data_IF_642308701983
#
_entry.id   IF_642308701983
#
_cell.length_a   1.000
_cell.length_b   1.000
_cell.length_c   1.000
_cell.angle_alpha   90.00
_cell.angle_beta   90.00
_cell.angle_gamma   90.00
#
_symmetry.space_group_name_H-M   'P 1'
#
loop_
_entity.id
_entity.type
_entity.pdbx_description
1 polymer ?
#
# COMPACT_ATOMS: atom_id res chain seq x y z
N UNK A 1 -23.90 39.71 66.50
CA UNK A 1 -24.06 38.51 65.50
C UNK A 1 -23.90 38.81 63.90
N UNK A 2 -22.77 38.79 63.61
CA UNK A 2 -22.25 39.25 62.01
C UNK A 2 -22.05 38.05 61.71
N UNK A 3 -22.95 38.20 59.93
CA UNK A 3 -22.45 36.90 59.67
C UNK A 3 -21.22 37.06 58.75
N UNK A 4 -20.39 35.37 58.78
CA UNK A 4 -19.37 35.22 57.98
C UNK A 4 -19.13 35.51 56.62
N UNK A 5 -18.83 36.01 55.70
CA UNK A 5 -18.65 36.24 53.77
C UNK A 5 -17.94 35.04 53.44
N UNK A 6 -18.40 33.86 52.56
CA UNK A 6 -17.68 33.16 52.03
C UNK A 6 -16.58 34.04 50.78
N UNK A 7 -15.36 33.66 50.65
CA UNK A 7 -14.94 33.85 49.46
C UNK A 7 -15.17 33.04 48.20
N UNK A 8 -15.99 33.78 47.15
CA UNK A 8 -15.88 33.56 45.89
C UNK A 8 -14.38 32.64 44.63
N UNK A 9 -14.09 31.50 44.56
CA UNK A 9 -13.13 31.05 44.52
C UNK A 9 -13.54 31.18 42.66
N UNK A 10 -12.47 31.73 42.26
CA UNK A 10 -12.23 32.68 41.00
C UNK A 10 -11.34 31.20 40.54
N UNK A 11 -12.34 29.99 39.44
CA UNK A 11 -12.17 28.70 38.67
C UNK A 11 -11.25 29.14 37.37
N UNK A 12 -9.74 29.44 37.23
CA UNK A 12 -8.81 29.54 36.03
C UNK A 12 -9.45 28.04 35.15
N UNK A 13 -9.99 28.78 34.33
CA UNK A 13 -9.86 27.61 33.23
C UNK A 13 -8.40 27.80 32.27
N UNK A 14 -7.56 26.62 32.25
CA UNK A 14 -6.44 26.76 31.47
C UNK A 14 -6.77 25.85 30.35
N UNK A 15 -7.13 26.77 29.54
CA UNK A 15 -7.36 26.01 28.27
C UNK A 15 -5.97 25.61 27.18
N UNK A 16 -5.64 24.11 27.58
CA UNK A 16 -4.42 23.40 26.54
C UNK A 16 -4.78 23.20 25.29
N UNK A 17 -3.68 24.28 24.56
CA UNK A 17 -3.94 24.38 23.14
C UNK A 17 -2.85 22.89 22.80
N UNK A 18 -3.38 22.11 22.06
CA UNK A 18 -2.55 20.64 21.29
C UNK A 18 -2.41 21.97 20.13
N UNK A 19 -0.88 21.59 20.30
CA UNK A 19 -0.40 21.89 19.24
C UNK A 19 -0.15 21.21 18.17
N UNK A 20 -1.15 20.79 18.02
CA UNK A 20 -0.40 19.97 16.18
C UNK A 20 0.10 20.13 15.47
N UNK A 21 1.34 18.73 16.24
CA UNK A 21 2.41 18.34 15.16
C UNK A 21 2.21 18.25 13.75
N UNK A 22 1.83 19.02 12.48
CA UNK A 22 1.90 19.06 11.64
C UNK A 22 2.84 17.91 10.94
N UNK A 23 2.95 16.65 10.36
CA UNK A 23 3.71 15.82 9.68
C UNK A 23 4.45 16.97 8.36
N UNK A 24 5.61 16.62 8.30
CA UNK A 24 6.45 17.63 7.20
C UNK A 24 5.77 16.77 5.74
N UNK A 25 4.89 17.39 5.11
CA UNK A 25 4.62 17.06 3.78
C UNK A 25 5.56 16.64 3.06
N UNK A 26 6.38 15.58 2.57
CA UNK A 26 6.88 14.80 1.56
C UNK A 26 6.82 15.74 0.28
N UNK A 27 8.27 16.22 0.40
CA UNK A 27 7.78 17.16 -1.06
C UNK A 27 8.29 15.90 -2.18
N UNK A 28 7.44 15.91 -3.11
CA UNK A 28 7.66 14.76 -4.37
C UNK A 28 8.79 15.74 -5.20
N UNK A 29 9.85 14.73 -5.64
CA UNK A 29 10.83 15.41 -6.36
C UNK A 29 10.07 16.48 -7.75
N UNK A 30 10.01 17.48 -7.72
CA UNK A 30 9.07 18.60 -8.32
C UNK A 30 9.53 18.03 -9.90
N UNK A 31 10.75 17.71 -10.17
CA UNK A 31 11.18 17.45 -12.26
C UNK A 31 10.17 16.58 -12.13
N UNK A 32 9.94 17.16 -13.71
CA UNK A 32 9.30 16.44 -14.58
C UNK A 32 10.26 14.87 -15.13
N UNK A 33 9.25 13.52 -14.73
CA UNK A 33 9.68 12.41 -15.12
C UNK A 33 9.18 11.85 -16.73
N UNK A 34 10.01 11.04 -17.42
CA UNK A 34 9.34 10.72 -18.41
C UNK A 34 10.28 9.36 -18.53
N UNK A 35 9.70 8.03 -19.00
CA UNK A 35 10.14 6.83 -18.53
C UNK A 35 9.73 6.48 -19.81
N UNK A 36 10.01 5.87 -20.66
CA UNK A 36 9.94 4.56 -22.07
C UNK A 36 10.05 3.43 -21.10
N UNK A 37 9.20 2.27 -21.74
CA UNK A 37 9.54 0.92 -21.34
C UNK A 37 11.30 0.42 -21.82
N UNK A 38 11.71 1.09 -22.54
CA UNK A 38 13.37 0.26 -22.81
C UNK A 38 14.17 1.45 -21.30
N UNK A 39 13.63 2.23 -21.30
CA UNK A 39 14.50 2.55 -19.62
C UNK A 39 14.34 2.34 -18.39
N UNK A 40 13.54 1.26 -18.19
CA UNK A 40 12.99 0.70 -17.13
C UNK A 40 14.18 -0.03 -16.61
N UNK A 41 14.74 0.19 -15.60
CA UNK A 41 15.56 -0.84 -14.40
C UNK A 41 14.97 -1.50 -13.80
N UNK A 42 14.93 -3.08 -13.61
CA UNK A 42 14.03 -3.39 -12.78
C UNK A 42 15.12 -4.35 -11.78
N UNK A 43 14.50 -4.56 -10.96
CA UNK A 43 15.57 -4.97 -9.63
C UNK A 43 14.67 -6.49 -8.81
N UNK A 44 15.21 -7.51 -8.85
CA UNK A 44 14.63 -8.93 -8.47
C UNK A 44 14.18 -8.86 -7.13
N UNK A 45 14.56 -7.72 -6.41
CA UNK A 45 14.09 -7.90 -4.83
C UNK A 45 13.53 -6.28 -4.54
N UNK A 46 12.64 -6.70 -3.64
CA UNK A 46 12.26 -5.15 -3.14
C UNK A 46 11.30 -5.82 -2.01
N UNK A 47 10.87 -4.85 -1.23
CA UNK A 47 10.25 -5.08 0.25
C UNK A 47 9.09 -6.05 0.16
N UNK A 48 8.13 -5.56 -1.30
CA UNK A 48 7.15 -6.73 -1.85
C UNK A 48 7.40 -8.10 -2.50
N UNK A 49 8.89 -8.31 -2.63
CA UNK A 49 9.01 -9.09 -3.83
C UNK A 49 8.49 -10.41 -2.80
N UNK A 50 7.88 -11.22 -3.95
CA UNK A 50 8.06 -13.34 -3.99
C UNK A 50 8.80 -13.25 -4.85
N UNK A 51 9.19 -14.82 -5.17
CA UNK A 51 10.43 -15.32 -6.26
C UNK A 51 9.62 -15.21 -7.25
N UNK A 52 10.83 -14.56 -8.13
CA UNK A 52 10.13 -14.41 -9.22
C UNK A 52 9.93 -13.31 -9.58
N UNK A 53 9.45 -12.37 -8.84
CA UNK A 53 9.18 -11.27 -9.13
C UNK A 53 10.36 -9.73 -9.72
N UNK A 54 9.94 -8.70 -10.34
CA UNK A 54 10.82 -7.71 -10.42
C UNK A 54 9.85 -6.67 -9.79
N UNK A 55 10.08 -5.20 -9.65
CA UNK A 55 9.96 -4.31 -8.88
C UNK A 55 10.58 -3.13 -9.79
N UNK A 56 10.17 -1.39 -10.14
CA UNK A 56 10.68 -0.44 -10.36
C UNK A 56 9.93 0.38 -9.62
N UNK A 57 10.50 1.34 -8.92
CA UNK A 57 9.93 2.84 -8.46
C UNK A 57 9.95 3.43 -9.59
N UNK A 58 8.42 4.14 -9.92
CA UNK A 58 8.59 5.12 -10.95
C UNK A 58 8.57 6.70 -10.00
N UNK A 59 7.43 6.76 -9.15
CA UNK A 59 7.38 8.21 -7.70
C UNK A 59 7.46 7.57 -6.62
N UNK A 60 8.38 8.16 -5.73
CA UNK A 60 8.70 7.74 -4.28
C UNK A 60 9.02 6.82 -4.35
N UNK A 61 9.29 6.34 -2.73
CA UNK A 61 9.60 5.18 -1.99
C UNK A 61 8.51 4.31 -1.38
N UNK A 62 7.99 3.07 -1.50
CA UNK A 62 6.89 2.33 -0.68
C UNK A 62 7.42 2.46 0.40
N UNK A 63 8.37 1.79 0.90
CA UNK A 63 8.80 1.85 2.21
C UNK A 63 8.90 3.44 3.53
N UNK A 64 8.68 4.32 2.58
CA UNK A 64 8.74 5.53 3.36
C UNK A 64 7.42 6.22 3.65
N UNK A 65 7.15 7.02 3.99
CA UNK A 65 5.93 7.69 4.13
C UNK A 65 5.84 8.69 3.35
N UNK A 66 4.72 8.74 2.78
CA UNK A 66 4.04 9.48 1.24
C UNK A 66 3.59 8.61 -0.21
N UNK A 67 3.48 9.48 -1.31
CA UNK A 67 2.60 8.95 -2.54
C UNK A 67 3.70 8.26 -2.84
N UNK A 68 3.38 7.04 -3.31
CA UNK A 68 4.75 6.10 -4.36
C UNK A 68 3.41 5.93 -5.64
N UNK A 69 4.66 5.10 -7.06
CA UNK A 69 3.84 4.68 -8.05
C UNK A 69 5.17 3.62 -8.29
N UNK A 70 4.74 2.41 -8.55
CA UNK A 70 5.43 1.39 -8.99
C UNK A 70 4.97 0.08 -10.00
N UNK A 71 5.81 -0.19 -10.83
CA UNK A 71 5.85 -0.86 -11.31
C UNK A 71 5.86 -2.76 -11.03
N UNK A 72 4.98 -3.63 -11.39
CA UNK A 72 5.52 -4.83 -11.18
C UNK A 72 5.35 -5.95 -11.91
N UNK A 73 6.27 -6.67 -12.28
CA UNK A 73 6.45 -8.29 -13.39
C UNK A 73 6.47 -9.23 -12.38
N UNK A 74 5.36 -9.99 -12.70
CA UNK A 74 4.86 -11.24 -12.22
C UNK A 74 5.08 -12.46 -13.38
N UNK A 75 5.92 -13.49 -13.00
CA UNK A 75 5.98 -14.33 -13.75
C UNK A 75 4.83 -15.40 -14.26
N UNK A 76 4.34 -16.01 -15.13
CA UNK A 76 3.25 -16.97 -15.20
C UNK A 76 2.93 -17.67 -14.31
N UNK A 77 2.09 -18.40 -13.31
CA UNK A 77 2.41 -19.35 -12.64
C UNK A 77 2.70 -19.17 -11.29
N UNK A 78 2.84 -17.69 -10.59
CA UNK A 78 3.21 -17.34 -9.27
C UNK A 78 1.82 -17.05 -8.98
N UNK A 79 1.72 -17.86 -7.82
CA UNK A 79 0.87 -17.72 -6.30
C UNK A 79 1.20 -16.50 -5.86
N UNK A 80 0.23 -15.91 -4.64
CA UNK A 80 0.35 -15.44 -3.85
C UNK A 80 -0.56 -15.48 -2.75
N UNK A 81 -0.18 -16.08 -1.54
CA UNK A 81 -1.12 -16.56 -0.41
C UNK A 81 -2.24 -15.46 -0.21
N UNK A 82 -3.38 -15.76 0.93
CA UNK A 82 -4.16 -14.77 1.48
C UNK A 82 -2.77 -13.74 1.81
N UNK A 83 -3.08 -12.51 1.93
CA UNK A 83 -2.17 -11.17 2.46
C UNK A 83 -2.65 -10.00 2.74
N UNK A 84 -2.14 -9.40 3.47
CA UNK A 84 -2.90 -7.70 3.62
C UNK A 84 -1.68 -6.89 3.27
N UNK A 85 -2.20 -5.29 3.01
CA UNK A 85 -0.93 -4.49 2.90
C UNK A 85 -1.95 -3.05 3.96
N UNK A 86 -0.68 -2.54 5.04
CA UNK A 86 -1.24 -1.55 5.73
C UNK A 86 -1.67 0.15 4.89
N UNK A 87 -1.57 0.04 3.72
CA UNK A 87 -1.83 1.17 3.24
C UNK A 87 -3.23 0.51 1.89
N UNK A 88 -3.58 1.48 1.65
CA UNK A 88 -5.06 1.37 -0.13
C UNK A 88 -4.20 1.76 -0.96
N UNK A 89 -4.21 0.48 -2.04
CA UNK A 89 -3.38 0.83 -3.41
C UNK A 89 -4.54 0.75 -4.20
N UNK A 90 -4.23 1.62 -5.37
CA UNK A 90 -5.10 1.19 -6.56
C UNK A 90 -3.80 0.39 -8.09
N UNK A 91 -4.30 -0.71 -8.62
CA UNK A 91 -3.44 -1.00 -9.48
C UNK A 91 -4.08 -1.28 -10.50
N UNK A 92 -3.47 -1.28 -11.81
CA UNK A 92 -3.63 -1.16 -13.00
C UNK A 92 -2.77 -2.25 -13.73
N UNK A 93 -3.96 -3.30 -14.39
CA UNK A 93 -3.31 -4.00 -15.39
C UNK A 93 -2.49 -3.65 -16.65
N UNK A 94 -1.09 -3.18 -16.93
CA UNK A 94 -0.47 -3.05 -17.68
C UNK A 94 -0.45 -4.33 -19.37
N UNK A 95 -0.33 -5.34 -18.52
CA UNK A 95 0.08 -6.52 -19.75
C UNK A 95 -0.23 -7.71 -19.52
N UNK A 96 -0.35 -9.07 -19.69
CA UNK A 96 -0.64 -10.28 -19.05
C UNK A 96 -2.45 -10.20 -18.88
N UNK A 97 -2.41 -11.37 -18.28
CA UNK A 97 -3.63 -11.56 -16.82
C UNK A 97 -3.59 -11.71 -16.07
N UNK A 98 -3.89 -11.49 -14.96
CA UNK A 98 -3.70 -11.21 -13.56
C UNK A 98 -4.98 -11.71 -13.00
N UNK A 99 -4.93 -12.45 -11.69
CA UNK A 99 -6.28 -13.01 -10.79
C UNK A 99 -5.92 -12.50 -9.64
N UNK A 100 -7.36 -12.19 -9.09
CA UNK A 100 -7.27 -11.47 -7.79
C UNK A 100 -8.69 -12.13 -7.02
N UNK A 101 -8.48 -12.43 -5.55
CA UNK A 101 -9.71 -12.82 -5.03
C UNK A 101 -9.74 -12.12 -3.53
N UNK A 102 -10.57 -12.14 -2.71
CA UNK A 102 -10.69 -11.20 -1.58
C UNK A 102 -10.89 -12.40 -0.30
N UNK A 103 -10.73 -12.47 0.83
CA UNK A 103 -10.73 -13.07 1.62
C UNK A 103 -9.44 -14.16 2.31
N UNK A 104 -9.22 -14.06 3.39
CA UNK A 104 -8.38 -15.28 4.57
C UNK A 104 -7.78 -16.15 3.56
N UNK A 105 -8.51 -17.22 2.85
CA UNK A 105 -8.33 -18.56 2.45
C UNK A 105 -8.42 -17.99 1.49
N UNK A 106 -7.56 -18.71 0.60
CA UNK A 106 -7.20 -18.85 -0.91
C UNK A 106 -7.88 -20.20 -1.54
N UNK A 107 -8.82 -19.21 -2.62
CA UNK A 107 -10.42 -19.81 -2.99
C UNK A 107 -10.27 -19.90 -4.43
N UNK A 108 -10.44 -20.16 -5.58
CA UNK A 108 -10.11 -20.47 -6.70
C UNK A 108 -11.74 -19.84 -7.45
N UNK A 109 -12.26 -20.14 -6.63
CA UNK A 109 -14.13 -19.79 -7.60
C UNK A 109 -14.58 -18.61 -6.93
N UNK A 110 -13.21 -17.54 -6.16
CA UNK A 110 -13.32 -16.25 -6.18
C UNK A 110 -12.45 -15.40 -6.70
N UNK A 111 -11.61 -16.11 -7.66
CA UNK A 111 -10.67 -15.23 -8.34
C UNK A 111 -11.45 -14.92 -9.37
N UNK A 112 -11.18 -13.44 -10.05
CA UNK A 112 -11.56 -12.38 -10.57
C UNK A 112 -10.02 -12.65 -11.55
N UNK A 113 -10.57 -12.72 -13.01
CA UNK A 113 -9.90 -12.60 -13.90
C UNK A 113 -9.83 -11.29 -14.79
N UNK A 114 -8.81 -10.93 -14.47
CA UNK A 114 -7.83 -9.33 -14.99
C UNK A 114 -7.31 -9.13 -16.17
N UNK A 115 -7.40 -9.14 -17.31
CA UNK A 115 -6.73 -8.66 -18.54
C UNK A 115 -6.02 -7.51 -18.62
N UNK A 116 -5.34 -7.06 -19.69
CA UNK A 116 -4.65 -5.83 -19.17
C UNK A 116 -5.93 -5.24 -19.51
N UNK A 117 -5.59 -3.68 -19.37
CA UNK A 117 -6.02 -2.65 -18.76
C UNK A 117 -7.12 -2.38 -17.88
N UNK A 118 -7.52 -3.35 -17.23
CA UNK A 118 -8.25 -3.52 -16.01
C UNK A 118 -7.98 -2.95 -14.95
N UNK A 119 -8.77 -2.53 -13.96
CA UNK A 119 -8.18 -1.77 -12.48
C UNK A 119 -9.02 -2.62 -11.22
N UNK A 120 -8.20 -2.35 -9.95
CA UNK A 120 -8.85 -3.11 -9.13
C UNK A 120 -8.25 -2.23 -7.95
N UNK A 121 -8.77 -2.52 -6.79
CA UNK A 121 -8.46 -1.48 -5.62
C UNK A 121 -7.93 -3.20 -4.38
N UNK A 122 -6.95 -2.74 -3.49
CA UNK A 122 -6.32 -3.15 -2.58
C UNK A 122 -6.75 -2.24 -1.33
N UNK A 123 -7.83 -2.42 -0.41
CA UNK A 123 -8.02 -1.33 0.53
C UNK A 123 -7.53 -2.33 1.89
N UNK A 124 -7.00 -1.30 2.24
CA UNK A 124 -6.16 -1.27 3.44
C UNK A 124 -6.54 -1.79 4.51
N UNK A 125 -5.29 -3.18 5.00
CA UNK A 125 -5.63 -3.80 5.98
C UNK A 125 -7.11 -5.45 5.18
N UNK A 126 -7.20 -5.11 3.93
CA UNK A 126 -7.96 -6.18 3.73
C UNK A 126 -7.53 -7.03 3.26
N UNK A 127 -7.91 -9.11 3.64
CA UNK A 127 -6.97 -9.69 3.01
C UNK A 127 -7.50 -9.91 1.62
N UNK A 128 -6.42 -10.50 0.52
CA UNK A 128 -6.65 -10.57 -0.99
C UNK A 128 -5.81 -11.63 -1.14
N UNK A 129 -5.76 -12.69 -2.37
CA UNK A 129 -4.68 -13.89 -2.59
C UNK A 129 -4.96 -13.02 -4.13
N UNK A 130 -3.46 -13.98 -4.85
CA UNK A 130 -3.17 -13.54 -6.24
C UNK A 130 -3.15 -14.87 -6.77
N UNK A 131 -3.24 -15.16 -8.25
CA UNK A 131 -2.98 -15.97 -9.39
C UNK A 131 -2.63 -15.26 -10.63
N UNK A 132 -1.30 -15.65 -11.34
CA UNK A 132 -1.08 -15.35 -12.64
C UNK A 132 -1.06 -15.88 -13.64
N UNK A 133 -1.93 -15.61 -14.26
CA UNK A 133 -2.29 -16.30 -15.52
C UNK A 133 -1.12 -16.30 -16.53
N UNK A 134 -0.75 -15.40 -17.19
CA UNK A 134 0.44 -14.92 -17.79
C UNK A 134 1.40 -14.12 -17.47
N UNK A 135 2.62 -14.21 -17.87
CA UNK A 135 3.35 -12.72 -17.97
C UNK A 135 2.64 -11.59 -17.69
N UNK A 136 2.73 -10.77 -16.09
CA UNK A 136 1.98 -9.56 -16.34
C UNK A 136 3.01 -8.49 -16.01
N UNK A 137 2.75 -7.33 -16.21
CA UNK A 137 2.87 -5.89 -15.69
C UNK A 137 1.88 -5.29 -15.18
N UNK A 138 2.18 -5.04 -13.94
CA UNK A 138 1.03 -4.26 -13.20
C UNK A 138 1.88 -2.82 -12.82
N UNK A 139 0.98 -1.76 -12.53
CA UNK A 139 0.94 -0.45 -11.80
C UNK A 139 0.20 -0.58 -10.72
N UNK A 140 1.00 -0.15 -9.81
CA UNK A 140 0.60 0.08 -8.41
C UNK A 140 0.65 1.38 -7.57
N UNK A 141 -0.04 2.33 -7.27
CA UNK A 141 -0.14 3.78 -6.43
C UNK A 141 -0.67 3.59 -5.29
N UNK A 142 -0.19 4.27 -4.05
CA UNK A 142 -0.25 4.09 -2.72
C UNK A 142 -0.01 5.14 -2.04
N UNK A 143 -0.09 5.05 -0.90
CA UNK A 143 0.69 5.99 0.30
C UNK A 143 1.40 5.47 1.24
N UNK A 144 2.80 4.98 1.36
CA UNK A 144 3.50 4.25 2.11
C UNK A 144 3.93 5.08 3.35
N UNK A 145 3.92 4.43 4.81
CA UNK A 145 4.53 3.23 4.26
C UNK A 145 4.09 1.97 4.11
N UNK A 146 4.39 1.39 2.84
CA UNK A 146 3.48 -0.29 2.42
C UNK A 146 3.96 -1.24 2.81
N UNK A 147 3.85 -2.56 2.89
CA UNK A 147 4.20 -3.89 3.25
C UNK A 147 3.13 -4.83 2.89
N UNK A 148 4.06 -5.81 3.19
CA UNK A 148 2.79 -7.29 2.91
C UNK A 148 2.60 -8.18 4.49
N UNK A 149 1.85 -8.30 4.82
CA UNK A 149 1.42 -9.13 5.94
C UNK A 149 0.72 -10.11 5.36
N UNK A 150 1.48 -11.34 5.59
CA UNK A 150 0.99 -12.75 5.15
C UNK A 150 -0.75 -13.25 6.70
N UNK A 151 -1.58 -13.92 6.01
CA UNK A 151 -2.41 -14.16 7.18
C UNK A 151 -2.39 -15.20 7.60
N UNK A 152 -1.55 -16.04 7.34
CA UNK A 152 -0.74 -17.31 7.90
C UNK A 152 0.59 -16.76 7.57
N UNK A 153 1.03 -16.65 8.70
CA UNK A 153 2.65 -16.49 8.74
C UNK A 153 3.35 -17.54 8.10
N UNK A 154 3.29 -18.55 8.34
CA UNK A 154 3.77 -19.24 7.05
C UNK A 154 4.44 -19.73 6.05
N UNK A 155 3.17 -18.70 5.42
CA UNK A 155 3.63 -18.61 3.57
C UNK A 155 4.42 -17.07 3.25
N UNK A 156 4.85 -16.35 4.49
CA UNK A 156 6.04 -15.95 4.06
C UNK A 156 7.24 -16.46 4.05
N UNK A 157 7.74 -15.90 2.38
CA UNK A 157 9.34 -16.30 1.76
C UNK A 157 10.55 -15.95 3.12
N UNK A 158 10.63 -17.33 2.68
CA UNK A 158 12.28 -17.46 3.48
C UNK A 158 13.19 -16.94 3.16
#
# INVERSE_FOLDING_TARGET
MSPARLPLGCATCAAAMMLGVASPAQTTDPRPLTVTPSEMSWISQGPLAAPGMEQLNLVGNPSKPGPYTLRLKFPKGLRIAPHTHPDSREVTILSGVFATGYGETFDHAKLKILPAGSFYTEPANVPHFIEIEEDTVLQVSGTGPSGRNFVNPSDNPK
#
